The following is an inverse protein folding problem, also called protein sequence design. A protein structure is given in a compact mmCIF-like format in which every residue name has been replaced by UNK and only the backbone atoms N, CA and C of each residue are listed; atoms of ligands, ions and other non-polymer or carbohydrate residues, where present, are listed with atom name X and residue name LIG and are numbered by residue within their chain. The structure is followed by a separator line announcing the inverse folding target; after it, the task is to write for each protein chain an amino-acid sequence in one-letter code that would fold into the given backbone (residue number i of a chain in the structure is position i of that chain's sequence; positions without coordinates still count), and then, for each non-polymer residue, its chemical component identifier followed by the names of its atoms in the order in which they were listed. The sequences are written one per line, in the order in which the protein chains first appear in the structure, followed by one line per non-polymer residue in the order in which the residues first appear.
data_IF_909993886894
#
_entry.id   IF_909993886894
#
_cell.length_a   1.000
_cell.length_b   1.000
_cell.length_c   1.000
_cell.angle_alpha   90.00
_cell.angle_beta   90.00
_cell.angle_gamma   90.00
#
_symmetry.space_group_name_H-M   'P 1'
#
loop_
_entity.id
_entity.type
_entity.pdbx_description
1 polymer ?
#
# COMPACT_ATOMS: atom_id res chain seq x y z
N UNK A 1 6.82 19.21 0.84
CA UNK A 1 5.40 18.90 1.23
C UNK A 1 5.32 17.58 0.66
N UNK A 2 5.06 16.43 0.80
CA UNK A 2 4.16 15.55 -0.02
C UNK A 2 3.14 15.22 0.36
N UNK A 3 2.43 14.78 -0.85
CA UNK A 3 1.03 14.23 -0.87
C UNK A 3 1.05 12.48 -0.89
N UNK A 4 -0.58 12.21 -0.27
CA UNK A 4 -0.54 11.13 -0.13
C UNK A 4 -2.03 10.73 -0.53
N UNK A 5 -2.30 9.43 -1.27
CA UNK A 5 -3.21 9.35 -1.53
C UNK A 5 -4.01 7.82 -0.43
N UNK A 6 -4.54 7.84 0.29
CA UNK A 6 -5.31 6.49 1.01
C UNK A 6 -6.13 6.09 0.28
N UNK A 7 -5.92 4.97 0.31
CA UNK A 7 -7.11 3.70 -0.43
C UNK A 7 -7.68 3.00 0.62
N UNK A 8 -8.98 3.06 1.16
CA UNK A 8 -9.52 2.02 1.72
C UNK A 8 -10.60 1.48 1.50
N UNK A 9 -11.34 1.25 0.67
CA UNK A 9 -12.71 0.67 0.23
C UNK A 9 -13.04 0.28 -1.17
N UNK A 10 -11.75 -0.27 -1.71
CA UNK A 10 -11.78 -0.95 -2.96
C UNK A 10 -10.90 -2.56 -2.94
N UNK A 11 -10.95 -2.96 -3.85
CA UNK A 11 -10.28 -4.26 -4.10
C UNK A 11 -8.86 -4.32 -4.46
N UNK A 12 -7.71 -4.90 -4.60
CA UNK A 12 -6.60 -4.46 -4.90
C UNK A 12 -6.20 -4.37 -6.07
N UNK A 13 -7.14 -4.79 -7.29
CA UNK A 13 -7.14 -4.03 -8.28
C UNK A 13 -7.97 -2.97 -9.02
N UNK A 14 -9.07 -2.75 -8.46
CA UNK A 14 -9.27 -1.27 -8.38
C UNK A 14 -8.64 -0.31 -7.79
N UNK A 15 -7.99 -0.67 -6.75
CA UNK A 15 -6.56 0.31 -6.17
C UNK A 15 -5.48 0.64 -7.26
N UNK A 16 -5.02 -0.01 -7.92
CA UNK A 16 -4.06 -0.11 -8.32
C UNK A 16 -4.62 0.27 -9.62
N UNK A 17 -5.81 0.64 -10.29
CA UNK A 17 -6.03 1.10 -11.28
C UNK A 17 -6.19 2.51 -10.87
N UNK A 18 -6.98 3.18 -9.78
CA UNK A 18 -7.17 4.28 -8.89
C UNK A 18 -5.48 4.80 -8.86
N UNK A 19 -4.66 4.38 -8.34
CA UNK A 19 -3.56 4.36 -8.09
C UNK A 19 -2.49 5.04 -9.08
N UNK A 20 -2.60 4.67 -10.47
CA UNK A 20 -2.03 4.86 -11.82
C UNK A 20 -2.64 5.73 -12.45
N UNK A 21 -4.30 6.34 -12.21
CA UNK A 21 -4.63 7.34 -12.49
C UNK A 21 -4.21 8.61 -11.94
N UNK A 22 -3.58 8.71 -11.03
CA UNK A 22 -3.22 9.85 -9.80
C UNK A 22 -1.37 10.00 -9.98
N UNK A 23 -0.99 9.00 -9.94
CA UNK A 23 -0.02 8.80 -9.67
C UNK A 23 1.56 9.84 -9.97
N UNK A 24 0.92 10.71 -10.68
CA UNK A 24 1.56 11.81 -11.25
C UNK A 24 1.42 12.81 -10.39
N UNK A 25 0.54 13.10 -9.20
CA UNK A 25 0.18 14.19 -8.71
C UNK A 25 0.44 13.86 -7.56
N UNK A 26 0.67 12.67 -6.91
CA UNK A 26 1.03 12.22 -5.42
C UNK A 26 2.40 11.44 -5.27
N UNK A 27 2.98 11.53 -3.92
CA UNK A 27 4.59 11.29 -3.95
C UNK A 27 4.12 9.58 -3.10
N UNK A 28 2.99 9.17 -2.60
CA UNK A 28 2.94 8.38 -2.06
C UNK A 28 1.17 7.76 -1.78
N UNK A 29 1.24 6.48 -2.43
CA UNK A 29 0.18 5.31 -2.10
C UNK A 29 0.03 4.72 -1.45
N UNK A 30 -1.37 4.49 -0.34
CA UNK A 30 -1.76 3.55 0.61
C UNK A 30 -2.57 2.67 0.30
N UNK A 31 -2.04 1.66 0.92
CA UNK A 31 -3.14 -0.02 1.06
C UNK A 31 -3.47 -0.06 2.38
N UNK A 32 -4.88 0.88 2.41
CA UNK A 32 -5.69 1.27 3.75
C UNK A 32 -5.64 -0.20 4.18
N UNK A 33 -5.75 0.01 6.00
CA UNK A 33 -6.16 -1.49 6.85
C UNK A 33 -6.97 -2.30 6.41
N UNK A 34 -8.55 -1.68 5.70
CA UNK A 34 -9.16 -2.62 4.75
C UNK A 34 -9.33 -3.51 4.37
N UNK A 35 -8.69 -2.58 3.06
CA UNK A 35 -7.57 -3.69 1.84
C UNK A 35 -6.78 -4.82 2.53
N UNK A 36 -5.81 -4.36 3.49
CA UNK A 36 -5.17 -5.82 4.32
C UNK A 36 -5.87 -6.51 5.11
N UNK A 37 -6.87 -6.36 5.35
CA UNK A 37 -7.59 -7.38 6.54
C UNK A 37 -8.58 -8.01 5.36
N UNK A 38 -8.91 -7.87 4.70
CA UNK A 38 -9.52 -8.31 3.36
C UNK A 38 -8.64 -9.54 2.46
N UNK A 39 -7.64 -8.90 2.13
CA UNK A 39 -6.92 -9.74 1.21
C UNK A 39 -5.88 -9.71 1.30
N UNK A 40 -4.86 -9.74 2.51
CA UNK A 40 -3.54 -9.65 2.78
C UNK A 40 -2.25 -9.05 2.74
N UNK A 41 -1.09 -9.05 2.82
CA UNK A 41 -0.01 -8.38 1.79
C UNK A 41 0.00 -8.74 0.52
N UNK A 42 -0.71 -9.86 0.19
CA UNK A 42 -0.91 -9.83 -1.56
C UNK A 42 -1.49 -8.59 -2.45
N UNK A 43 -1.86 -7.85 -1.44
CA UNK A 43 -2.69 -6.55 -2.03
C UNK A 43 -1.75 -5.44 -2.26
N UNK A 44 -0.75 -5.38 -1.06
CA UNK A 44 0.25 -4.47 -1.28
C UNK A 44 1.53 -4.86 -2.19
N UNK A 45 1.79 -6.31 -2.21
CA UNK A 45 3.22 -7.18 -3.57
C UNK A 45 1.54 -6.20 -5.19
N UNK A 46 0.40 -6.35 -4.83
CA UNK A 46 -0.42 -6.15 -6.06
C UNK A 46 0.00 -4.90 -6.89
N UNK A 47 0.04 -3.95 -5.69
CA UNK A 47 0.09 -2.39 -6.01
C UNK A 47 1.36 -2.38 -6.61
N UNK A 48 2.32 -2.67 -5.31
CA UNK A 48 3.98 -2.55 -6.21
C UNK A 48 4.25 -2.74 -7.35
N UNK A 49 4.19 -4.37 -7.98
CA UNK A 49 4.18 -5.08 -8.92
C UNK A 49 3.21 -3.78 -10.07
N UNK A 50 2.27 -3.03 -9.94
CA UNK A 50 1.55 -2.38 -11.01
C UNK A 50 1.52 -1.12 -10.64
N UNK A 51 2.71 -0.38 -10.08
CA UNK A 51 2.44 0.75 -9.72
C UNK A 51 4.01 1.15 -10.03
N UNK A 52 4.44 2.57 -10.56
CA UNK A 52 6.02 3.04 -10.49
C UNK A 52 5.94 4.26 -10.43
N UNK A 53 7.12 5.19 -9.99
CA UNK A 53 7.08 6.43 -9.37
C UNK A 53 6.85 7.42 -8.27
N UNK A 54 5.94 6.49 -7.37
CA UNK A 54 5.78 6.36 -6.35
C UNK A 54 5.80 5.62 -5.00
N UNK A 55 5.60 5.97 -3.53
CA UNK A 55 6.33 5.43 -2.80
C UNK A 55 4.52 4.36 -2.62
N UNK A 56 4.83 3.34 -2.25
CA UNK A 56 4.11 2.02 -1.56
C UNK A 56 3.82 2.27 -0.01
N UNK A 57 2.89 2.61 0.66
CA UNK A 57 2.69 2.60 2.06
C UNK A 57 1.80 1.48 2.37
N UNK A 58 2.17 0.42 3.14
CA UNK A 58 1.07 -0.87 3.40
C UNK A 58 0.57 -0.12 5.03
N UNK A 59 -0.55 0.05 5.53
CA UNK A 59 -0.91 0.71 6.63
C UNK A 59 -1.39 -0.48 7.10
N UNK A 60 -0.86 -1.22 7.94
CA UNK A 60 -0.64 -2.50 8.76
C UNK A 60 -1.55 -2.10 10.06
N UNK A 61 -1.10 -0.94 10.73
CA UNK A 61 -1.19 -0.64 11.75
C UNK A 61 -0.95 -1.27 13.30
N UNK A 62 0.06 -1.69 12.94
CA UNK A 62 0.91 -2.80 13.75
C UNK A 62 0.84 -2.60 15.42
N UNK A 63 0.27 -3.38 15.85
CA UNK A 63 0.19 -3.48 17.62
C UNK A 63 0.82 -4.03 18.06
N UNK A 64 1.14 -5.09 17.80
CA UNK A 64 2.32 -6.03 18.39
C UNK A 64 3.74 -6.53 17.16
N UNK A 65 4.31 -7.47 18.04
CA UNK A 65 5.21 -8.11 17.01
C UNK A 65 5.94 -7.59 15.77
N UNK A 66 6.63 -6.16 16.09
CA UNK A 66 6.85 -5.24 14.88
C UNK A 66 7.84 -5.55 13.58
N UNK A 67 8.94 -6.51 14.21
CA UNK A 67 9.58 -7.09 13.34
C UNK A 67 9.41 -7.81 12.33
N UNK A 68 8.54 -8.13 12.71
CA UNK A 68 7.97 -9.69 12.20
C UNK A 68 6.38 -8.90 10.97
N UNK A 69 5.87 -8.10 11.18
CA UNK A 69 5.30 -7.48 10.86
C UNK A 69 5.25 -6.45 9.48
N UNK A 70 6.68 -5.63 10.04
CA UNK A 70 7.20 -4.75 8.99
C UNK A 70 8.09 -5.43 7.70
N UNK A 71 8.80 -6.50 8.25
CA UNK A 71 9.41 -7.63 7.84
C UNK A 71 8.45 -8.25 6.63
N UNK A 72 7.49 -8.55 7.16
CA UNK A 72 6.54 -8.99 6.12
C UNK A 72 6.02 -8.03 4.83
N UNK A 73 5.59 -6.94 5.28
CA UNK A 73 5.43 -5.83 4.36
C UNK A 73 6.51 -5.61 3.30
N UNK A 74 7.64 -5.21 3.90
CA UNK A 74 8.75 -4.93 2.63
C UNK A 74 9.18 -6.09 2.33
N UNK A 75 9.08 -7.44 2.26
CA UNK A 75 9.22 -8.45 1.29
C UNK A 75 8.09 -8.54 0.77
N UNK A 76 6.78 -7.69 0.75
CA UNK A 76 5.61 -7.90 -0.04
C UNK A 76 6.08 -6.38 -0.70
N UNK A 77 6.49 -5.35 -0.70
CA UNK A 77 7.16 -3.84 -1.41
C UNK A 77 6.44 -3.36 -1.07
N UNK A 78 6.39 -3.29 0.02
CA UNK A 78 6.16 -1.58 1.08
C UNK A 78 7.27 -1.17 1.15
N UNK A 79 7.36 0.03 0.75
CA UNK A 79 8.45 1.32 1.28
C UNK A 79 8.28 2.16 2.75
N UNK A 80 6.95 1.92 3.12
CA UNK A 80 6.58 2.76 4.01
C UNK A 80 5.47 1.38 4.84
N UNK A 81 5.58 1.23 6.39
CA UNK A 81 4.57 0.61 7.04
C UNK A 81 4.32 1.35 8.35
#
# INVERSE_FOLDING_TARGET
MELQLAIDLLNKEEAAELANKVKDYVDIVEIGTPIVINEGLPAVQYLNDNIDGVKVLADLKIMDAADYEVSQAVKFGADVV
#
